data_IF_280662996281
#
_entry.id   IF_280662996281
#
_cell.length_a   1.000
_cell.length_b   1.000
_cell.length_c   1.000
_cell.angle_alpha   90.00
_cell.angle_beta   90.00
_cell.angle_gamma   90.00
#
_symmetry.space_group_name_H-M   'P 1'
#
loop_
_entity.id
_entity.type
_entity.pdbx_description
1 polymer ?
#
# COMPACT_ATOMS: atom_id res chain seq x y z
N UNK A 1 -1.46 14.50 -17.33
CA UNK A 1 -0.90 13.91 -17.24
C UNK A 1 -0.14 14.03 -16.24
N UNK A 2 -0.36 12.90 -14.91
CA UNK A 2 0.42 13.00 -13.82
C UNK A 2 2.15 13.01 -13.86
N UNK A 3 2.87 14.29 -13.83
CA UNK A 3 4.82 14.30 -14.30
C UNK A 3 5.14 12.81 -13.53
N UNK A 4 5.35 12.35 -14.51
CA UNK A 4 6.63 10.94 -13.87
C UNK A 4 7.15 11.05 -13.43
N UNK A 5 7.75 11.78 -12.02
CA UNK A 5 8.51 11.78 -11.08
C UNK A 5 8.54 11.40 -10.07
N UNK A 6 7.21 10.85 -9.48
CA UNK A 6 7.30 9.45 -8.37
C UNK A 6 8.06 8.00 -9.04
N UNK A 7 8.12 7.97 -10.01
CA UNK A 7 8.76 6.50 -10.28
C UNK A 7 10.23 6.56 -11.09
N UNK A 8 10.96 7.26 -10.94
CA UNK A 8 12.26 7.40 -11.43
C UNK A 8 12.98 6.13 -10.41
N UNK A 9 13.04 4.91 -10.56
CA UNK A 9 13.83 4.00 -9.61
C UNK A 9 15.13 5.04 -9.18
N UNK A 10 15.15 5.56 -8.13
CA UNK A 10 16.36 6.20 -7.51
C UNK A 10 17.43 5.00 -7.64
N UNK A 11 18.93 5.55 -8.03
CA UNK A 11 19.84 4.32 -7.93
C UNK A 11 20.23 3.87 -6.61
N UNK A 12 20.47 2.55 -6.32
CA UNK A 12 20.72 2.26 -4.54
C UNK A 12 22.12 2.52 -4.09
N UNK A 13 22.97 2.90 -4.66
CA UNK A 13 24.43 3.42 -4.91
C UNK A 13 24.55 4.93 -4.22
N UNK A 14 23.29 5.63 -5.14
CA UNK A 14 23.61 6.87 -4.67
C UNK A 14 22.56 7.13 -3.60
N UNK A 15 21.71 6.82 -2.87
CA UNK A 15 20.84 6.29 -1.62
C UNK A 15 22.20 5.98 -0.67
N UNK A 16 22.93 5.28 -0.46
CA UNK A 16 23.78 4.59 0.25
C UNK A 16 24.77 5.98 0.63
N UNK A 17 25.15 6.45 -0.69
CA UNK A 17 25.89 7.49 -0.54
C UNK A 17 25.85 8.98 0.20
N UNK A 18 23.94 9.41 -0.08
CA UNK A 18 23.18 10.17 1.23
C UNK A 18 23.25 9.88 2.29
N UNK A 19 23.59 8.28 2.57
CA UNK A 19 23.31 8.14 4.00
C UNK A 19 21.63 7.41 4.24
N UNK A 20 21.03 7.83 3.10
CA UNK A 20 19.47 6.98 3.02
C UNK A 20 19.33 5.70 3.71
N UNK A 21 18.99 5.44 4.76
CA UNK A 21 18.52 4.02 5.50
C UNK A 21 16.93 3.56 5.34
N UNK A 22 17.08 2.49 4.41
CA UNK A 22 15.64 1.88 5.03
C UNK A 22 15.33 0.48 5.92
N UNK A 23 14.90 1.45 6.38
CA UNK A 23 14.42 0.05 7.68
C UNK A 23 13.22 -1.19 7.22
N UNK A 24 13.62 -2.19 8.06
CA UNK A 24 13.00 -3.56 7.48
C UNK A 24 11.41 -3.43 7.27
N UNK A 25 10.74 -2.19 7.74
CA UNK A 25 9.58 -1.91 6.99
C UNK A 25 9.47 -0.91 5.92
N UNK A 26 10.14 -0.78 5.28
CA UNK A 26 10.54 -0.04 4.43
C UNK A 26 10.46 1.37 4.46
N UNK A 27 10.32 1.76 5.62
CA UNK A 27 10.35 3.49 5.78
C UNK A 27 12.02 4.14 5.37
N UNK A 28 12.26 4.89 4.88
CA UNK A 28 13.49 5.85 4.80
C UNK A 28 13.61 6.98 6.10
N UNK A 29 14.81 6.20 6.58
CA UNK A 29 16.03 7.68 7.43
C UNK A 29 16.60 8.32 6.62
N UNK A 30 16.14 9.52 6.56
CA UNK A 30 17.06 10.53 5.60
C UNK A 30 17.60 11.13 6.90
N UNK A 31 19.14 11.26 6.78
CA UNK A 31 19.57 12.31 7.84
C UNK A 31 19.88 13.65 7.69
N UNK A 32 20.10 14.32 8.44
CA UNK A 32 19.91 15.82 7.66
C UNK A 32 19.20 16.72 7.48
N UNK A 33 17.84 16.13 7.36
CA UNK A 33 16.40 16.69 6.82
C UNK A 33 15.34 17.17 7.96
N UNK A 34 15.01 18.31 8.33
CA UNK A 34 14.37 19.02 9.25
C UNK A 34 12.69 18.73 8.86
N UNK A 35 12.47 17.81 9.75
CA UNK A 35 10.92 17.37 8.98
C UNK A 35 9.98 18.43 9.83
N UNK A 36 10.68 19.33 10.00
CA UNK A 36 9.62 20.88 10.31
C UNK A 36 9.09 21.29 9.02
N UNK A 37 9.87 20.90 7.90
CA UNK A 37 9.79 21.67 6.03
C UNK A 37 8.72 20.58 5.49
N UNK A 38 8.43 19.86 6.06
CA UNK A 38 7.49 18.67 5.44
C UNK A 38 6.30 19.44 4.70
N UNK A 39 6.01 19.65 3.06
CA UNK A 39 5.17 20.33 2.94
C UNK A 39 3.66 19.12 2.58
N UNK A 40 2.87 19.51 3.55
CA UNK A 40 1.71 18.57 3.50
C UNK A 40 0.33 19.61 2.38
N UNK A 41 0.02 18.71 1.91
CA UNK A 41 -1.05 18.46 1.51
C UNK A 41 -2.52 19.44 1.90
N UNK A 42 -3.14 20.31 1.08
CA UNK A 42 -4.36 20.93 1.68
C UNK A 42 -5.76 19.81 2.42
N UNK A 43 -6.04 20.23 3.34
CA UNK A 43 -6.77 19.17 3.58
C UNK A 43 -8.47 19.29 2.18
N UNK A 44 -8.44 17.92 1.75
CA UNK A 44 -9.68 17.99 0.60
C UNK A 44 -11.06 18.95 1.10
N UNK A 45 -11.38 18.57 2.55
CA UNK A 45 -12.97 18.46 3.01
C UNK A 45 -12.40 20.38 3.34
N UNK A 46 -11.58 20.95 4.04
CA UNK A 46 -11.11 21.88 4.73
C UNK A 46 -11.46 22.94 3.22
N UNK A 47 -10.70 22.68 2.41
CA UNK A 47 -10.67 23.43 0.87
C UNK A 47 -12.05 23.65 0.05
N UNK A 48 -12.59 22.37 -0.15
CA UNK A 48 -13.77 22.29 -0.69
C UNK A 48 -14.97 23.38 0.32
N UNK A 49 -14.91 22.86 1.69
CA UNK A 49 -15.79 24.37 2.66
C UNK A 49 -15.46 25.60 2.10
N UNK A 50 -14.04 25.68 2.53
CA UNK A 50 -13.83 27.20 2.24
C UNK A 50 -13.88 27.75 1.05
N UNK A 51 -13.95 26.91 -0.05
CA UNK A 51 -14.24 27.44 -1.40
C UNK A 51 -15.91 27.48 -1.59
N UNK A 52 -16.55 26.71 -0.88
CA UNK A 52 -18.45 26.90 -0.85
C UNK A 52 -18.87 27.35 0.12
N UNK A 53 -18.02 28.29 1.32
CA UNK A 53 -18.46 29.73 1.97
C UNK A 53 -17.93 30.88 1.61
N UNK A 54 -17.06 30.99 0.36
CA UNK A 54 -16.65 32.03 0.00
C UNK A 54 -17.63 33.33 -0.11
N UNK A 55 -17.88 34.48 0.38
CA UNK A 55 -18.51 35.37 0.42
C UNK A 55 -19.99 35.45 1.83
N UNK A 56 -20.45 34.25 2.51
CA UNK A 56 -21.38 34.35 3.51
C UNK A 56 -20.78 34.82 4.37
N UNK A 57 -21.88 35.73 5.11
CA UNK A 57 -21.59 36.18 6.66
C UNK A 57 -21.23 35.12 7.26
N UNK A 58 -19.77 35.05 7.87
CA UNK A 58 -19.49 34.45 9.26
C UNK A 58 -17.65 33.90 9.09
N UNK A 59 -16.84 34.29 10.25
CA UNK A 59 -15.73 33.80 10.00
C UNK A 59 -15.13 32.80 9.03
N UNK A 60 -14.47 33.41 7.82
CA UNK A 60 -13.87 33.06 6.94
C UNK A 60 -12.76 32.08 6.72
N UNK A 61 -13.17 30.74 7.00
CA UNK A 61 -11.82 29.85 7.17
C UNK A 61 -10.94 29.90 5.36
N UNK A 62 -9.73 30.23 5.33
CA UNK A 62 -9.18 30.17 4.01
C UNK A 62 -8.17 29.06 4.10
N UNK A 63 -8.15 28.40 3.03
CA UNK A 63 -7.29 27.15 3.02
C UNK A 63 -6.33 28.10 1.36
N UNK A 64 -5.04 28.53 1.88
CA UNK A 64 -4.33 29.03 0.94
C UNK A 64 -2.82 27.88 0.45
N UNK A 65 -2.80 27.57 -0.94
CA UNK A 65 -1.70 26.26 -1.32
C UNK A 65 -1.03 27.55 -2.26
N UNK A 66 0.31 26.59 -2.69
CA UNK A 66 1.46 27.15 -3.06
C UNK A 66 0.87 26.47 -4.61
N UNK A 67 1.85 26.38 -5.18
CA UNK A 67 1.69 25.87 -7.08
C UNK A 67 1.95 24.35 -6.62
N UNK A 68 2.00 23.59 -5.95
CA UNK A 68 1.90 21.97 -6.39
C UNK A 68 0.91 21.42 -4.86
N UNK A 69 -0.15 22.79 -4.62
CA UNK A 69 -0.99 22.96 -4.04
C UNK A 69 -0.87 22.02 -2.31
N UNK A 70 0.09 22.56 -1.51
CA UNK A 70 1.10 22.31 -0.70
C UNK A 70 0.38 23.79 -0.21
N UNK A 71 -0.14 23.24 1.37
CA UNK A 71 -0.96 24.23 2.76
C UNK A 71 0.62 25.19 3.21
N UNK A 72 -0.17 26.48 3.05
CA UNK A 72 0.27 27.84 3.59
C UNK A 72 0.08 28.14 4.77
N UNK A 73 1.24 28.91 5.06
CA UNK A 73 0.74 29.66 6.88
C UNK A 73 -0.52 30.70 6.82
N UNK A 74 -0.42 31.14 5.49
CA UNK A 74 -1.26 32.42 5.55
C UNK A 74 -2.90 31.72 5.32
N UNK A 75 -2.89 30.58 5.68
CA UNK A 75 -4.24 29.73 6.09
C UNK A 75 -5.38 29.83 7.09
N UNK A 76 -6.65 30.26 7.21
CA UNK A 76 -6.62 30.24 8.45
C UNK A 76 -7.73 28.88 8.83
N UNK A 77 -7.92 28.26 8.04
CA UNK A 77 -8.76 27.15 8.46
C UNK A 77 -8.36 26.05 9.80
N UNK A 78 -7.26 26.69 10.22
CA UNK A 78 -6.45 25.77 11.63
C UNK A 78 -5.48 24.76 11.10
N UNK A 79 -4.86 23.92 12.10
CA UNK A 79 -4.10 22.70 11.40
C UNK A 79 -4.26 21.54 10.62
N UNK A 80 -4.02 21.74 9.56
CA UNK A 80 -4.14 20.43 8.86
C UNK A 80 -3.58 19.15 9.27
N UNK A 81 -4.10 18.11 9.64
CA UNK A 81 -3.75 16.92 9.98
C UNK A 81 -3.96 15.95 8.55
N UNK A 82 -2.92 15.50 8.14
CA UNK A 82 -2.87 14.41 7.00
C UNK A 82 -3.97 13.44 7.08
N UNK A 83 -4.91 12.71 5.85
CA UNK A 83 -5.85 12.19 6.33
C UNK A 83 -5.08 10.05 5.91
N UNK A 84 -4.63 10.26 7.11
CA UNK A 84 -3.53 8.96 7.39
C UNK A 84 -3.69 8.56 8.87
N UNK A 85 -4.04 7.00 9.23
CA UNK A 85 -3.79 6.93 10.53
C UNK A 85 -2.82 7.12 11.17
N UNK A 86 -1.97 7.74 12.46
CA UNK A 86 -1.39 7.52 13.04
C UNK A 86 -1.14 6.66 14.22
N UNK A 87 0.14 6.74 14.49
CA UNK A 87 0.28 5.71 15.61
C UNK A 87 -0.97 6.07 16.98
N UNK A 88 -1.53 5.07 17.77
CA UNK A 88 -2.14 5.23 18.82
C UNK A 88 -4.12 5.32 18.30
N UNK A 89 -4.09 5.53 17.00
CA UNK A 89 -5.30 6.54 16.28
C UNK A 89 -6.36 4.79 15.80
N UNK A 90 -7.51 4.55 15.91
CA UNK A 90 -8.37 3.66 15.70
C UNK A 90 -8.38 3.67 13.58
N UNK A 91 -8.24 2.35 13.16
CA UNK A 91 -8.88 2.45 12.52
C UNK A 91 -10.48 2.55 11.84
N UNK A 92 -11.08 3.16 10.72
CA UNK A 92 -12.04 3.56 10.77
C UNK A 92 -13.20 1.94 10.91
N UNK A 93 -14.47 1.96 11.13
CA UNK A 93 -14.74 0.46 11.44
C UNK A 93 -15.49 0.14 10.18
N UNK A 94 -15.74 1.10 8.92
CA UNK A 94 -15.80 0.28 7.56
C UNK A 94 -14.47 -0.13 6.92
N UNK A 95 -13.39 0.41 7.18
CA UNK A 95 -11.82 -0.50 6.37
C UNK A 95 -11.78 -1.34 7.08
N UNK A 96 -12.04 -1.56 8.23
CA UNK A 96 -11.32 -2.66 8.89
C UNK A 96 -12.24 -4.14 8.51
N UNK A 97 -13.81 -3.53 8.62
CA UNK A 97 -14.21 -4.81 8.44
C UNK A 97 -14.39 -5.14 6.64
N UNK A 98 -13.80 -4.28 5.61
CA UNK A 98 -13.49 -4.50 4.74
C UNK A 98 -12.27 -5.10 4.25
N UNK A 99 -11.39 -4.95 5.04
CA UNK A 99 -10.37 -6.10 5.04
C UNK A 99 -10.35 -7.17 5.55
N UNK A 100 -10.99 -7.33 6.70
CA UNK A 100 -11.62 -8.54 7.44
C UNK A 100 -12.27 -9.61 5.98
N UNK A 101 -13.25 -9.11 5.42
CA UNK A 101 -13.97 -9.79 4.55
C UNK A 101 -13.49 -10.11 3.62
N UNK A 102 -12.35 -8.84 2.90
CA UNK A 102 -11.22 -9.78 1.69
C UNK A 102 -10.72 -10.33 2.04
N UNK A 103 -10.11 -10.91 3.32
CA UNK A 103 -9.41 -11.62 3.76
C UNK A 103 -10.49 -12.75 3.90
N UNK A 104 -11.96 -13.33 4.23
CA UNK A 104 -12.55 -14.28 4.20
C UNK A 104 -12.65 -15.15 2.74
N UNK A 105 -12.74 -13.71 1.83
CA UNK A 105 -13.33 -14.20 0.48
C UNK A 105 -11.83 -14.66 -0.13
N UNK A 106 -10.76 -14.50 0.67
CA UNK A 106 -9.64 -14.71 -0.15
C UNK A 106 -8.94 -16.07 0.14
N UNK A 107 -8.71 -16.90 -1.29
CA UNK A 107 -8.01 -18.46 -1.52
C UNK A 107 -6.74 -18.45 -0.74
N UNK A 108 -5.87 -17.65 -0.89
CA UNK A 108 -4.55 -17.61 -0.50
C UNK A 108 -4.26 -16.04 -0.33
N UNK A 109 -3.28 -15.99 0.83
CA UNK A 109 -2.94 -14.44 1.22
C UNK A 109 -0.91 -14.62 1.00
N UNK A 110 -0.81 -13.45 0.20
CA UNK A 110 0.70 -13.16 0.27
C UNK A 110 1.19 -12.01 0.98
N UNK A 111 2.00 -11.90 1.39
CA UNK A 111 2.54 -10.82 2.60
C UNK A 111 3.89 -10.18 1.70
N UNK A 112 3.42 -8.82 1.00
CA UNK A 112 5.10 -8.00 0.58
C UNK A 112 5.71 -7.07 1.28
N UNK A 113 6.44 -7.20 1.32
CA UNK A 113 7.01 -6.09 1.85
C UNK A 113 6.98 -5.08 3.24
N UNK A 114 6.58 -6.77 4.37
CA UNK A 114 6.32 -5.94 5.44
C UNK A 114 6.59 -6.43 6.51
N UNK A 115 7.00 -5.57 7.96
CA UNK A 115 7.50 -6.99 9.27
C UNK A 115 6.31 -7.48 9.33
N UNK A 116 5.22 -6.44 9.23
CA UNK A 116 3.97 -7.09 9.82
C UNK A 116 4.03 -6.57 11.78
N UNK A 117 4.80 -5.12 12.19
CA UNK A 117 5.02 -5.08 13.42
C UNK A 117 3.96 -4.59 13.94
N UNK A 118 2.95 -3.84 12.88
CA UNK A 118 1.88 -3.10 13.48
C UNK A 118 0.81 -4.34 13.88
N UNK A 119 -0.13 -4.04 14.78
CA UNK A 119 -1.41 -5.04 15.18
C UNK A 119 -2.20 -5.33 14.02
N UNK A 120 -2.70 -3.92 13.20
CA UNK A 120 -3.13 -3.63 12.51
C UNK A 120 -3.37 -4.82 11.23
N UNK A 121 -2.63 -4.98 10.28
CA UNK A 121 -2.03 -5.77 9.90
C UNK A 121 -1.84 -7.18 10.19
N UNK A 122 -1.44 -7.63 11.23
CA UNK A 122 -0.94 -8.62 11.56
C UNK A 122 -1.90 -9.44 11.75
N UNK A 123 -3.30 -8.92 12.73
CA UNK A 123 -4.56 -9.45 12.75
C UNK A 123 -5.19 -10.25 11.84
N UNK A 124 -4.63 -9.50 10.27
CA UNK A 124 -5.48 -9.94 9.23
C UNK A 124 -4.62 -11.36 8.91
N UNK A 125 -3.54 -11.30 9.11
CA UNK A 125 -2.57 -12.33 8.43
C UNK A 125 -2.91 -13.77 9.71
N UNK A 126 -2.74 -12.97 10.58
CA UNK A 126 -3.33 -14.19 12.06
C UNK A 126 -4.59 -14.56 11.41
N UNK A 127 -5.75 -13.97 11.38
CA UNK A 127 -6.76 -14.21 10.70
C UNK A 127 -7.18 -15.30 9.71
N UNK A 128 -6.24 -15.25 8.34
CA UNK A 128 -6.21 -15.93 7.75
C UNK A 128 -5.42 -17.08 7.99
N UNK A 129 -4.68 -17.13 8.59
CA UNK A 129 -3.88 -18.64 9.38
C UNK A 129 -4.73 -19.30 10.25
N UNK A 130 -5.64 -18.96 10.98
CA UNK A 130 -6.53 -19.31 11.97
C UNK A 130 -7.51 -20.10 11.02
N UNK A 131 -8.02 -19.67 9.95
CA UNK A 131 -8.83 -20.08 8.36
C UNK A 131 -7.99 -21.30 7.92
N UNK A 132 -6.80 -21.74 7.82
CA UNK A 132 -5.79 -22.65 7.58
C UNK A 132 -5.69 -22.31 6.08
N UNK A 133 -5.93 -20.84 5.73
CA UNK A 133 -5.59 -19.97 4.03
C UNK A 133 -3.61 -20.57 4.44
N UNK A 134 -3.73 -20.50 2.76
CA UNK A 134 -1.74 -20.69 2.46
C UNK A 134 -1.85 -19.34 2.61
N UNK A 135 -0.31 -19.12 3.20
CA UNK A 135 0.45 -18.43 3.48
C UNK A 135 1.46 -17.96 2.76
N UNK A 136 1.99 -17.01 1.65
CA UNK A 136 2.91 -16.34 1.08
C UNK A 136 3.64 -15.61 1.92
N UNK A 137 4.80 -15.15 2.23
CA UNK A 137 5.65 -14.14 2.63
C UNK A 137 7.21 -13.43 1.96
N UNK A 138 7.05 -12.67 1.16
CA UNK A 138 8.19 -11.93 0.49
C UNK A 138 9.05 -11.06 1.73
N UNK A 139 9.32 -10.93 2.17
CA UNK A 139 10.33 -10.05 2.69
C UNK A 139 11.46 -10.18 3.09
N UNK A 140 12.82 -9.05 2.68
CA UNK A 140 14.18 -8.90 2.81
C UNK A 140 14.24 -9.12 4.76
N UNK A 141 13.62 -8.39 5.41
CA UNK A 141 13.34 -8.37 6.57
C UNK A 141 12.73 -9.30 7.73
N UNK A 142 13.04 -9.75 8.85
CA UNK A 142 12.06 -10.39 9.80
C UNK A 142 10.79 -9.76 9.44
N UNK A 143 9.92 -10.72 10.00
CA UNK A 143 8.10 -10.67 10.31
C UNK A 143 7.89 -11.09 11.85
N UNK A 144 7.22 -10.41 11.96
CA UNK A 144 6.60 -10.20 13.28
C UNK A 144 5.66 -11.41 13.40
N UNK A 145 6.63 -12.76 14.67
CA UNK A 145 5.63 -13.50 14.99
C UNK A 145 5.58 -14.74 13.62
N UNK A 146 6.66 -14.52 12.95
CA UNK A 146 6.33 -15.32 11.79
C UNK A 146 6.44 -16.97 12.21
N UNK A 147 7.26 -17.39 12.85
CA UNK A 147 7.10 -18.90 13.18
C UNK A 147 5.53 -19.23 13.49
N UNK A 148 4.64 -18.73 14.01
CA UNK A 148 3.31 -19.12 13.69
C UNK A 148 2.53 -18.93 12.41
N UNK A 149 2.98 -18.71 11.63
CA UNK A 149 2.49 -18.82 10.33
C UNK A 149 3.06 -20.09 9.62
N UNK A 150 4.22 -20.62 10.42
CA UNK A 150 4.96 -21.95 9.56
C UNK A 150 5.18 -22.64 10.89
N UNK A 151 4.59 -22.72 11.95
CA UNK A 151 4.62 -23.91 12.94
C UNK A 151 3.70 -25.32 12.86
N UNK A 152 2.68 -25.23 11.95
CA UNK A 152 1.75 -26.21 11.81
C UNK A 152 1.90 -26.36 10.03
N UNK A 153 2.89 -26.59 9.19
CA UNK A 153 3.29 -26.56 7.85
C UNK A 153 3.79 -28.14 7.84
N UNK A 154 3.25 -29.34 6.87
CA UNK A 154 3.96 -30.47 6.91
C UNK A 154 5.13 -29.95 6.50
N UNK A 155 6.56 -31.02 7.21
CA UNK A 155 7.56 -31.22 6.36
C UNK A 155 8.04 -31.45 4.88
N UNK A 156 6.60 -32.52 3.97
CA UNK A 156 6.90 -32.17 2.75
C UNK A 156 6.12 -30.38 1.85
N UNK A 157 6.18 -29.88 2.73
CA UNK A 157 5.26 -28.33 1.77
C UNK A 157 6.77 -28.34 1.04
N UNK A 158 6.23 -28.08 -0.26
CA UNK A 158 6.45 -27.84 -1.71
C UNK A 158 6.35 -26.12 -1.65
N UNK A 159 5.75 -25.50 -0.84
CA UNK A 159 4.85 -24.20 -1.17
C UNK A 159 3.77 -24.08 -1.62
N UNK A 160 2.72 -25.25 -1.68
CA UNK A 160 1.81 -25.13 -1.62
C UNK A 160 0.82 -24.77 -0.62
N UNK A 161 1.71 -24.71 0.48
CA UNK A 161 0.86 -24.32 2.27
C UNK A 161 1.50 -23.20 2.55
N UNK A 162 2.74 -23.02 2.62
CA UNK A 162 3.10 -21.62 2.72
C UNK A 162 4.59 -21.70 2.45
N UNK A 163 4.90 -19.94 2.02
CA UNK A 163 6.35 -19.76 1.45
C UNK A 163 6.72 -18.32 2.44
N UNK A 164 8.18 -18.64 2.44
CA UNK A 164 8.75 -17.95 3.13
C UNK A 164 10.22 -17.41 1.81
N UNK A 165 10.73 -16.21 1.49
CA UNK A 165 11.13 -16.01 0.99
C UNK A 165 11.99 -14.61 0.94
N UNK A 166 13.36 -14.25 1.56
CA UNK A 166 14.17 -13.33 1.70
C UNK A 166 14.37 -12.39 0.82
N UNK A 167 13.42 -12.15 -0.42
CA UNK A 167 14.32 -11.84 -1.90
C UNK A 167 13.72 -10.46 -1.72
N UNK A 168 14.25 -9.67 -3.27
CA UNK A 168 14.22 -8.27 -3.16
C UNK A 168 13.07 -8.23 -3.87
N UNK A 169 11.64 -7.61 -3.49
CA UNK A 169 10.02 -7.79 -4.38
C UNK A 169 10.41 -7.57 -5.89
N UNK A 170 11.55 -6.08 -6.45
CA UNK A 170 11.34 -5.96 -7.35
C UNK A 170 12.09 -7.45 -8.40
N UNK A 171 12.68 -8.64 -8.05
CA UNK A 171 13.67 -9.37 -8.28
C UNK A 171 12.61 -10.51 -8.73
N UNK A 172 11.25 -10.54 -8.00
CA UNK A 172 10.24 -11.78 -7.40
C UNK A 172 9.61 -11.52 -8.26
N UNK A 173 8.63 -10.54 -8.05
CA UNK A 173 7.06 -9.91 -8.48
C UNK A 173 7.38 -10.68 -10.41
N UNK A 174 7.94 -9.51 -10.98
CA UNK A 174 7.63 -10.00 -12.32
C UNK A 174 7.58 -11.12 -13.04
N UNK A 175 8.79 -11.66 -12.35
CA UNK A 175 8.44 -13.11 -12.88
C UNK A 175 7.48 -13.67 -12.73
N UNK A 176 6.66 -13.97 -11.07
CA UNK A 176 5.41 -14.46 -10.80
C UNK A 176 4.62 -14.02 -11.09
N UNK A 177 3.93 -12.68 -11.51
CA UNK A 177 3.03 -11.96 -12.33
C UNK A 177 3.19 -13.01 -13.91
N UNK A 178 4.19 -13.07 -14.47
CA UNK A 178 4.37 -14.04 -15.66
C UNK A 178 4.19 -15.23 -15.54
N UNK A 179 4.30 -15.82 -14.51
CA UNK A 179 3.97 -17.18 -14.27
C UNK A 179 2.28 -17.73 -13.96
N UNK A 180 1.77 -16.33 -13.16
CA UNK A 180 0.57 -16.17 -12.84
C UNK A 180 -0.19 -16.04 -14.56
N UNK A 181 0.31 -15.59 -14.96
CA UNK A 181 -0.63 -15.06 -16.72
C UNK A 181 -0.15 -15.93 -16.70
N UNK A 182 0.79 -16.81 -17.45
CA UNK A 182 1.00 -18.30 -18.10
C UNK A 182 -0.41 -19.55 -17.53
N UNK A 183 0.14 -19.55 -16.46
CA UNK A 183 -1.02 -20.69 -15.95
C UNK A 183 -2.20 -20.38 -16.25
N UNK A 184 -2.89 -18.88 -16.22
CA UNK A 184 -4.14 -18.48 -16.57
C UNK A 184 -4.52 -18.59 -17.93
N UNK A 185 -3.43 -18.62 -18.59
CA UNK A 185 -3.88 -18.77 -20.09
C UNK A 185 -3.55 -20.02 -21.09
N UNK A 186 -4.16 -20.90 -20.29
CA UNK A 186 -4.02 -21.98 -20.42
C UNK A 186 -5.50 -22.91 -20.65
N UNK A 187 -6.64 -21.72 -21.61
CA UNK A 187 -7.87 -21.70 -21.52
C UNK A 187 -8.06 -21.36 -22.72
N UNK A 188 -7.31 -20.56 -23.54
CA UNK A 188 -7.81 -20.40 -25.52
C UNK A 188 -7.30 -21.10 -26.49
N UNK A 189 -8.31 -21.71 -26.09
CA UNK A 189 -8.51 -22.88 -27.38
C UNK A 189 -9.93 -23.29 -27.83
N UNK A 190 -10.56 -21.85 -28.47
CA UNK A 190 -11.38 -22.51 -29.65
C UNK A 190 -12.51 -22.07 -29.40
N UNK A 191 -13.21 -21.28 -29.81
CA UNK A 191 -14.36 -20.92 -30.48
C UNK A 191 -14.69 -20.08 -32.01
N UNK A 192 -14.28 -20.92 -32.80
CA UNK A 192 -14.25 -20.18 -34.52
C UNK A 192 -15.61 -19.24 -34.68
N UNK A 193 -15.10 -18.01 -35.21
CA UNK A 193 -16.04 -17.76 -36.43
C UNK A 193 -17.32 -17.16 -36.26
N UNK A 194 -18.29 -15.96 -35.84
CA UNK A 194 -19.19 -15.45 -36.29
C UNK A 194 -18.77 -14.02 -37.07
N UNK A 195 -18.51 -14.41 -38.23
CA UNK A 195 -18.66 -12.83 -38.96
C UNK A 195 -19.81 -12.59 -38.91
N UNK A 196 -20.32 -11.01 -38.40
CA UNK A 196 -21.42 -10.29 -38.47
C UNK A 196 -21.27 -9.56 -39.60
N UNK A 197 -22.42 -9.92 -40.81
CA UNK A 197 -22.23 -9.39 -42.29
C UNK A 197 -23.39 -7.77 -41.71
N UNK A 198 -22.72 -6.94 -42.51
CA UNK A 198 -23.38 -5.80 -42.72
C UNK A 198 -24.82 -5.77 -42.81
N UNK A 199 -26.18 -5.00 -42.58
CA UNK A 199 -27.14 -4.34 -42.91
C UNK A 199 -27.55 -3.40 -42.52
N UNK A 200 -27.77 -2.26 -43.14
CA UNK A 200 -28.47 -1.24 -43.31
C UNK A 200 -28.47 0.11 -42.29
#
# INVERSE_FOLDING_TARGET
MLASGALSTENPEERRRRGLKTNPDGDVDVPNVDYGTFRYPACPVCLEKARANAGRAGPVRRVDVDGDGAWLESSTAGVLKPAVIMFGESIPGLVKTKAEEAVDEAGRLLVVGSSLATYSAWRLVKRAKEQGMPIGILNIGGVRGENAFFEDVPIENDGRWAVRSAEHSDAVLPGLVERIRKLRGVGESGNSGVQAAAAV
#
